data_IF_789563298507
#
_entry.id   IF_789563298507
#
_cell.length_a   1.000
_cell.length_b   1.000
_cell.length_c   1.000
_cell.angle_alpha   90.00
_cell.angle_beta   90.00
_cell.angle_gamma   90.00
#
_symmetry.space_group_name_H-M   'P 1'
#
loop_
_entity.id
_entity.type
_entity.pdbx_description
1 polymer ?
#
# COMPACT_ATOMS: atom_id res chain seq x y z
N UNK A 1 -8.39 -30.97 4.02
CA UNK A 1 -7.00 -31.08 3.73
C UNK A 1 -5.91 -31.49 4.76
N UNK A 2 -6.29 -31.70 5.69
CA UNK A 2 -5.89 -32.94 7.16
C UNK A 2 -6.42 -34.40 7.08
N UNK A 3 -5.46 -34.88 7.77
CA UNK A 3 -5.94 -36.25 8.50
C UNK A 3 -6.59 -36.26 9.40
N UNK A 4 -8.16 -36.70 9.43
CA UNK A 4 -8.82 -36.82 10.63
C UNK A 4 -7.79 -36.94 12.23
N UNK A 5 -7.64 -38.09 11.80
CA UNK A 5 -6.67 -38.58 12.98
C UNK A 5 -5.17 -37.64 13.28
N UNK A 6 -4.99 -37.03 12.32
CA UNK A 6 -3.59 -36.13 13.19
C UNK A 6 -4.26 -35.31 13.63
N UNK A 7 -5.44 -34.33 12.86
CA UNK A 7 -6.07 -33.06 13.47
C UNK A 7 -6.39 -33.80 15.32
N UNK A 8 -6.70 -34.42 15.57
CA UNK A 8 -8.09 -35.23 17.26
C UNK A 8 -6.09 -35.28 18.07
N UNK A 9 -5.28 -36.10 17.57
CA UNK A 9 -3.56 -35.58 18.06
C UNK A 9 -3.17 -34.34 18.37
N UNK A 10 -3.16 -33.34 17.25
CA UNK A 10 -3.13 -32.38 17.51
C UNK A 10 -4.19 -31.46 18.55
N UNK A 11 -5.24 -31.93 18.90
CA UNK A 11 -6.02 -31.29 19.33
C UNK A 11 -5.90 -31.51 21.38
N UNK A 12 -5.51 -32.90 21.42
CA UNK A 12 -5.07 -33.37 22.67
C UNK A 12 -3.64 -32.62 22.60
N UNK A 13 -2.82 -33.14 22.20
CA UNK A 13 -1.86 -32.34 22.29
C UNK A 13 -1.55 -30.75 22.61
N UNK A 14 -2.78 -29.79 22.26
CA UNK A 14 -2.68 -28.20 22.44
C UNK A 14 -3.66 -28.22 23.57
N UNK A 15 -4.73 -29.21 24.38
CA UNK A 15 -5.12 -29.17 25.50
C UNK A 15 -4.45 -29.11 26.94
N UNK A 16 -3.24 -29.81 26.12
CA UNK A 16 -2.31 -30.45 27.66
C UNK A 16 -1.33 -29.77 27.33
N UNK A 17 -0.94 -28.81 26.46
CA UNK A 17 0.06 -27.79 26.58
C UNK A 17 -0.90 -26.54 27.28
N UNK A 18 -2.04 -26.39 26.99
CA UNK A 18 -2.69 -24.88 27.52
C UNK A 18 -2.81 -25.38 29.08
N UNK A 19 -3.16 -26.45 29.34
CA UNK A 19 -3.25 -26.98 30.84
C UNK A 19 -1.62 -26.98 31.74
N UNK A 20 -0.86 -27.56 31.15
CA UNK A 20 0.60 -28.12 31.98
C UNK A 20 1.43 -26.53 31.49
N UNK A 21 1.81 -25.96 30.34
CA UNK A 21 2.45 -24.72 30.29
C UNK A 21 2.26 -23.28 30.35
N UNK A 22 0.87 -23.85 29.55
CA UNK A 22 0.11 -21.89 29.63
C UNK A 22 0.19 -21.60 31.17
N UNK A 23 -0.68 -22.52 31.45
CA UNK A 23 -1.47 -22.11 33.73
C UNK A 23 -0.48 -22.01 34.05
N UNK A 24 0.92 -22.91 34.10
CA UNK A 24 2.17 -22.96 34.72
C UNK A 24 2.69 -21.68 34.61
N UNK A 25 3.02 -20.97 33.10
CA UNK A 25 3.21 -19.31 32.85
C UNK A 25 2.50 -18.50 33.60
N UNK A 26 1.38 -18.65 33.48
CA UNK A 26 0.23 -17.34 33.96
C UNK A 26 0.10 -17.79 35.41
N UNK A 27 0.28 -18.22 35.72
CA UNK A 27 0.58 -18.61 37.68
C UNK A 27 1.40 -17.82 38.23
N UNK A 28 2.54 -17.69 37.08
CA UNK A 28 4.06 -16.85 37.87
C UNK A 28 3.90 -15.73 37.22
N UNK A 29 3.51 -15.19 35.44
CA UNK A 29 3.25 -13.94 35.04
C UNK A 29 2.06 -14.02 34.37
N UNK A 30 0.99 -13.44 35.21
CA UNK A 30 -0.01 -13.02 34.26
C UNK A 30 0.30 -12.33 32.88
N UNK A 31 -1.10 -12.94 32.10
CA UNK A 31 -1.04 -12.14 30.88
C UNK A 31 -1.26 -10.88 30.94
N UNK A 32 -0.83 -9.62 29.93
CA UNK A 32 -0.83 -8.19 30.04
C UNK A 32 -2.20 -7.89 30.09
N UNK A 33 -3.12 -8.54 29.53
CA UNK A 33 -4.92 -7.86 28.82
C UNK A 33 -5.40 -9.41 29.37
N UNK A 34 -6.41 -9.34 29.37
CA UNK A 34 -7.45 -10.77 29.79
C UNK A 34 -8.34 -10.86 28.11
N UNK A 35 -8.13 -9.90 27.22
CA UNK A 35 -7.84 -10.07 25.87
C UNK A 35 -7.06 -9.69 25.08
N UNK A 36 -6.64 -9.90 24.23
CA UNK A 36 -5.96 -9.44 22.61
C UNK A 36 -6.74 -9.18 21.76
N UNK A 37 -6.51 -8.23 21.10
CA UNK A 37 -7.21 -7.68 19.99
C UNK A 37 -6.44 -7.10 19.06
N UNK A 38 -6.67 -6.95 17.75
CA UNK A 38 -6.26 -6.36 16.90
C UNK A 38 -6.82 -4.61 17.05
N UNK A 39 -6.06 -3.97 16.36
CA UNK A 39 -6.78 -2.59 15.68
C UNK A 39 -8.06 -3.06 14.98
N UNK A 40 -8.27 -3.45 14.55
CA UNK A 40 -10.25 -3.44 14.17
C UNK A 40 -10.62 -4.44 15.27
N UNK A 41 -10.68 -4.65 16.32
CA UNK A 41 -11.26 -5.25 17.38
C UNK A 41 -11.61 -7.07 16.85
N UNK A 42 -10.78 -7.60 16.10
CA UNK A 42 -10.90 -8.77 16.07
C UNK A 42 -9.95 -9.17 17.17
N UNK A 43 -10.67 -10.66 18.15
CA UNK A 43 -10.10 -11.12 19.18
C UNK A 43 -8.85 -11.95 18.73
N UNK A 44 -8.12 -12.02 19.19
CA UNK A 44 -6.20 -12.80 18.48
C UNK A 44 -6.28 -14.04 19.47
N UNK A 45 -6.07 -15.02 19.20
CA UNK A 45 -6.09 -16.28 20.48
C UNK A 45 -4.32 -16.19 20.25
N UNK A 46 -4.57 -17.20 21.48
CA UNK A 46 -2.81 -17.47 22.01
C UNK A 46 -1.55 -17.96 20.77
N UNK A 47 -2.19 -19.29 20.18
CA UNK A 47 -2.10 -19.81 19.49
C UNK A 47 -3.26 -20.16 17.97
N UNK A 48 -2.98 -20.30 16.49
CA UNK A 48 -3.64 -20.96 15.72
C UNK A 48 -2.69 -22.26 15.18
N UNK A 49 -3.59 -23.42 15.37
CA UNK A 49 -3.02 -24.58 14.75
C UNK A 49 -3.33 -25.01 13.26
N UNK A 50 -3.68 -26.25 12.63
CA UNK A 50 -4.30 -26.58 11.80
C UNK A 50 -6.01 -26.73 12.02
N UNK A 51 -6.12 -27.19 13.30
CA UNK A 51 -7.62 -26.85 13.69
C UNK A 51 -8.42 -25.93 13.16
N UNK A 52 -8.22 -24.90 12.89
CA UNK A 52 -8.80 -23.18 13.07
C UNK A 52 -8.90 -22.56 11.67
N UNK A 53 -8.40 -24.10 10.83
CA UNK A 53 -8.25 -23.98 9.28
C UNK A 53 -9.04 -25.31 8.76
N UNK A 54 -9.76 -25.94 9.47
CA UNK A 54 -10.03 -27.87 9.13
C UNK A 54 -11.00 -27.61 8.10
N UNK A 55 -12.13 -26.74 7.91
CA UNK A 55 -12.99 -26.29 6.83
C UNK A 55 -12.40 -26.07 6.10
N UNK A 56 -11.33 -25.15 5.80
CA UNK A 56 -11.13 -24.42 4.65
C UNK A 56 -10.52 -25.40 3.48
N UNK A 57 -11.58 -25.13 2.34
CA UNK A 57 -11.17 -25.78 0.98
C UNK A 57 -9.82 -24.83 0.20
N UNK A 58 -8.95 -25.85 0.08
CA UNK A 58 -7.63 -25.42 -0.45
C UNK A 58 -7.56 -24.89 -1.81
N UNK A 59 -8.35 -25.31 -2.76
CA UNK A 59 -8.56 -24.72 -4.52
C UNK A 59 -9.76 -23.80 -4.43
N UNK A 60 -10.88 -24.04 -3.31
CA UNK A 60 -11.95 -23.15 -3.74
C UNK A 60 -11.32 -21.04 -2.83
N UNK A 61 -10.66 -21.88 -1.99
CA UNK A 61 -10.81 -20.15 -1.25
C UNK A 61 -9.15 -20.08 -1.09
N UNK A 62 -8.13 -20.62 -1.31
CA UNK A 62 -6.70 -20.52 -1.48
C UNK A 62 -6.04 -20.45 -3.07
N UNK A 63 -6.27 -21.33 -3.73
CA UNK A 63 -6.19 -21.39 -5.29
C UNK A 63 -4.64 -21.64 -5.25
N UNK A 64 -4.05 -21.41 -6.64
CA UNK A 64 -2.89 -20.83 -6.93
C UNK A 64 -2.59 -19.53 -7.65
N UNK A 65 -1.71 -18.65 -7.60
CA UNK A 65 -1.36 -17.57 -7.65
C UNK A 65 -1.59 -17.36 -9.06
N UNK A 66 -2.15 -16.61 -9.64
CA UNK A 66 -2.89 -16.15 -11.11
C UNK A 66 -3.87 -16.61 -11.54
N UNK A 67 -4.62 -17.93 -10.73
CA UNK A 67 -5.97 -18.24 -10.91
C UNK A 67 -6.82 -17.75 -9.61
N UNK A 68 -8.28 -17.76 -9.82
CA UNK A 68 -9.66 -17.70 -8.88
C UNK A 68 -9.56 -18.33 -7.85
N UNK A 69 -9.17 -17.73 -6.83
CA UNK A 69 -9.82 -16.49 -6.36
C UNK A 69 -8.83 -15.35 -6.40
N UNK A 70 -7.21 -15.63 -6.49
CA UNK A 70 -6.48 -15.39 -6.18
C UNK A 70 -6.16 -14.64 -5.05
N UNK A 71 -6.20 -15.12 -4.08
CA UNK A 71 -5.61 -15.30 -2.83
C UNK A 71 -3.84 -15.13 -2.89
N UNK A 72 -3.35 -15.76 -3.67
CA UNK A 72 -2.22 -16.04 -3.47
C UNK A 72 -1.34 -15.07 -4.37
N UNK A 73 -2.23 -14.07 -5.07
CA UNK A 73 -1.82 -12.99 -6.09
C UNK A 73 -2.74 -13.52 -7.51
N UNK A 74 -2.49 -11.94 -8.48
CA UNK A 74 -2.80 -12.08 -9.59
C UNK A 74 -2.62 -12.65 -11.06
N UNK A 75 -0.77 -13.02 -10.50
CA UNK A 75 0.08 -13.22 -11.39
C UNK A 75 0.65 -14.73 -11.23
N UNK A 76 0.96 -15.41 -12.03
CA UNK A 76 1.18 -16.77 -11.62
C UNK A 76 3.11 -16.82 -11.13
N UNK A 77 3.69 -15.74 -11.44
CA UNK A 77 5.03 -15.55 -11.16
C UNK A 77 5.46 -14.61 -10.09
N UNK A 78 4.56 -13.37 -9.81
CA UNK A 78 4.58 -12.47 -8.96
C UNK A 78 5.88 -11.86 -9.20
N UNK A 79 6.63 -11.64 -8.05
CA UNK A 79 7.83 -11.02 -7.90
C UNK A 79 9.02 -11.73 -8.55
N UNK A 80 8.90 -13.03 -8.41
CA UNK A 80 10.16 -13.74 -9.62
C UNK A 80 10.08 -13.46 -10.74
N UNK A 81 8.62 -13.35 -11.45
CA UNK A 81 8.97 -12.21 -13.04
C UNK A 81 9.21 -11.05 -12.91
N UNK A 82 8.50 -10.49 -12.11
CA UNK A 82 8.76 -8.65 -12.13
C UNK A 82 8.42 -8.08 -10.41
N UNK A 83 9.28 -8.05 -10.35
CA UNK A 83 8.77 -6.66 -8.86
C UNK A 83 8.07 -5.81 -9.13
N UNK A 84 7.07 -5.28 -8.15
CA UNK A 84 6.41 -4.04 -8.15
C UNK A 84 7.14 -2.90 -8.77
N UNK A 85 6.34 -2.05 -9.02
CA UNK A 85 6.55 -1.19 -9.49
C UNK A 85 7.12 0.06 -8.44
N UNK A 86 8.21 0.38 -7.82
CA UNK A 86 8.25 1.32 -7.30
C UNK A 86 8.35 2.87 -7.52
N UNK A 87 6.54 3.52 -7.01
CA UNK A 87 6.94 4.71 -7.11
C UNK A 87 6.72 5.52 -6.13
N UNK A 88 7.64 6.49 -6.01
CA UNK A 88 7.60 7.17 -5.13
C UNK A 88 7.08 8.99 -5.30
N UNK A 89 5.45 8.83 -4.38
CA UNK A 89 5.08 10.18 -4.43
C UNK A 89 6.12 11.58 -4.59
N UNK A 90 6.06 12.12 -5.75
CA UNK A 90 6.31 13.27 -5.40
C UNK A 90 5.66 14.27 -6.60
N UNK A 91 6.41 15.60 -6.09
CA UNK A 91 5.69 16.84 -6.45
C UNK A 91 5.88 17.92 -5.81
N UNK A 92 6.98 18.80 -5.74
CA UNK A 92 6.19 20.57 -4.81
C UNK A 92 6.78 21.67 -5.72
N UNK A 93 6.44 22.49 -5.05
CA UNK A 93 6.58 24.13 -5.87
C UNK A 93 6.34 24.02 -7.51
N UNK A 94 7.48 24.48 -8.35
CA UNK A 94 6.73 24.49 -9.66
C UNK A 94 6.89 23.11 -10.31
N UNK A 95 6.85 23.57 -11.77
CA UNK A 95 6.91 22.32 -12.47
C UNK A 95 7.96 22.04 -12.86
N UNK A 96 9.03 22.82 -13.01
CA UNK A 96 10.68 22.65 -13.31
C UNK A 96 11.24 22.16 -12.04
N UNK A 97 10.88 22.28 -11.12
CA UNK A 97 11.28 21.77 -10.07
C UNK A 97 10.99 20.57 -9.69
N UNK A 98 9.70 20.37 -9.97
CA UNK A 98 9.21 18.66 -10.37
C UNK A 98 9.75 18.12 -10.97
N UNK A 99 9.65 18.34 -12.41
CA UNK A 99 10.56 17.65 -13.43
C UNK A 99 11.85 17.39 -13.26
N UNK A 100 13.22 18.14 -12.64
CA UNK A 100 14.13 17.88 -12.14
C UNK A 100 14.07 16.52 -11.03
N UNK A 101 13.22 16.90 -9.82
CA UNK A 101 12.81 15.54 -9.06
C UNK A 101 12.26 14.33 -9.52
N UNK A 102 11.71 14.75 -10.99
CA UNK A 102 11.42 13.41 -11.51
C UNK A 102 12.54 12.62 -12.42
N UNK A 103 13.30 13.46 -12.90
CA UNK A 103 14.54 12.86 -13.61
C UNK A 103 15.48 12.37 -12.90
N UNK A 104 15.51 12.71 -11.89
CA UNK A 104 16.35 12.59 -10.39
C UNK A 104 15.97 11.22 -10.11
N UNK A 105 14.76 10.84 -9.88
CA UNK A 105 14.01 9.66 -9.42
C UNK A 105 14.23 8.56 -10.32
N UNK A 106 14.41 8.82 -11.62
CA UNK A 106 14.29 7.72 -12.83
C UNK A 106 16.13 7.22 -12.97
N UNK A 107 16.54 8.08 -12.80
CA UNK A 107 18.21 8.16 -12.71
C UNK A 107 18.54 7.30 -11.40
N UNK A 108 17.98 7.15 -10.18
CA UNK A 108 18.49 6.41 -9.52
C UNK A 108 17.37 5.08 -9.59
N UNK A 109 16.91 4.98 -10.44
CA UNK A 109 16.15 3.54 -11.25
C UNK A 109 14.65 3.33 -10.51
N UNK A 110 14.38 4.51 -10.02
CA UNK A 110 12.64 4.62 -10.00
C UNK A 110 12.05 4.07 -11.44
N UNK A 111 11.36 2.95 -11.02
CA UNK A 111 10.13 2.53 -12.63
C UNK A 111 9.37 3.19 -13.26
N UNK A 112 8.39 4.48 -12.30
CA UNK A 112 7.44 4.89 -12.78
C UNK A 112 7.16 6.30 -11.78
N UNK A 113 6.60 7.08 -12.63
CA UNK A 113 6.41 8.76 -11.56
C UNK A 113 4.72 8.38 -10.76
N UNK A 114 5.04 9.24 -9.85
CA UNK A 114 3.74 9.61 -9.29
C UNK A 114 3.69 11.03 -8.70
N UNK A 115 2.60 11.22 -9.31
CA UNK A 115 2.86 13.31 -9.35
C UNK A 115 1.85 13.40 -8.52
N UNK A 116 2.11 14.25 -7.22
CA UNK A 116 1.73 15.00 -6.72
C UNK A 116 1.10 16.64 -6.99
N UNK A 117 -0.54 16.94 -7.06
CA UNK A 117 -0.37 18.19 -7.43
C UNK A 117 -0.61 19.22 -5.99
N UNK A 118 -0.65 20.75 -5.84
CA UNK A 118 -0.61 21.36 -4.73
C UNK A 118 -3.03 21.15 -4.36
N UNK A 119 -3.04 21.94 -3.35
CA UNK A 119 -4.16 22.31 -2.96
C UNK A 119 -5.04 22.71 -4.22
N UNK A 120 -4.40 24.40 -5.45
CA UNK A 120 -5.51 24.95 -5.56
C UNK A 120 -5.86 23.86 -6.64
N UNK A 121 -4.93 22.91 -7.33
CA UNK A 121 -5.14 22.24 -8.65
C UNK A 121 -5.90 21.08 -8.82
N UNK A 122 -5.98 20.46 -7.01
CA UNK A 122 -6.69 19.46 -7.05
C UNK A 122 -8.40 19.93 -6.81
N UNK A 123 -8.50 21.09 -6.20
CA UNK A 123 -9.97 21.67 -6.11
C UNK A 123 -10.42 22.26 -7.71
N UNK A 124 -9.49 22.53 -8.60
CA UNK A 124 -9.78 23.17 -9.92
C UNK A 124 -9.95 24.67 -9.71
N UNK A 125 -9.15 24.90 -9.42
CA UNK A 125 -8.92 26.45 -8.64
C UNK A 125 -7.39 26.97 -9.99
N UNK A 126 -7.06 27.60 -10.83
CA UNK A 126 -5.89 28.34 -10.86
C UNK A 126 -4.71 29.10 -10.03
N UNK A 127 -3.56 29.00 -9.88
CA UNK A 127 -3.26 29.95 -8.85
C UNK A 127 -3.20 30.85 -8.75
N UNK A 128 -3.91 32.08 -9.66
CA UNK A 128 -4.51 33.34 -9.37
C UNK A 128 -5.78 33.78 -8.62
N UNK A 129 -6.65 32.73 -8.49
CA UNK A 129 -7.89 32.28 -7.76
C UNK A 129 -7.67 32.75 -6.45
N UNK A 130 -8.24 33.56 -5.87
CA UNK A 130 -8.36 34.16 -4.18
C UNK A 130 -8.20 32.64 -3.49
N UNK A 131 -9.00 31.94 -3.53
CA UNK A 131 -8.86 30.66 -2.88
C UNK A 131 -7.23 30.08 -2.22
N UNK A 132 -7.01 30.53 -3.69
CA UNK A 132 -5.42 29.65 -3.78
C UNK A 132 -4.27 30.20 -3.22
N UNK A 133 -4.65 31.56 -2.18
CA UNK A 133 -3.28 32.38 -1.73
C UNK A 133 -2.96 31.45 -0.45
N UNK A 134 -1.61 31.36 -0.67
CA UNK A 134 -0.21 30.81 0.28
C UNK A 134 -0.76 29.09 0.34
N UNK A 135 -1.45 28.58 -0.86
CA UNK A 135 -1.30 26.89 -1.31
C UNK A 135 -0.66 26.85 -2.18
N UNK A 136 -0.74 27.52 -3.27
CA UNK A 136 -0.01 27.02 -4.70
C UNK A 136 1.43 27.15 -4.23
N UNK A 137 1.76 24.89 -5.07
CA UNK A 137 3.07 24.53 -4.92
C UNK A 137 3.42 24.17 -3.90
N UNK A 138 2.77 24.21 -2.86
CA UNK A 138 2.98 24.07 -1.39
C UNK A 138 3.21 22.46 -0.70
N UNK A 139 2.29 21.89 -1.29
CA UNK A 139 1.48 20.45 -0.75
C UNK A 139 2.00 19.50 -2.40
N UNK A 140 2.20 20.57 -3.48
CA UNK A 140 2.44 19.34 -4.61
C UNK A 140 2.75 20.37 -5.58
N UNK A 141 2.97 19.78 -7.28
CA UNK A 141 2.92 21.00 -8.04
C UNK A 141 1.94 21.78 -8.72
N UNK A 142 2.23 22.86 -9.26
CA UNK A 142 1.11 24.24 -9.16
C UNK A 142 1.00 23.33 -10.80
N UNK A 143 -0.17 23.52 -11.20
CA UNK A 143 -0.85 23.00 -12.80
C UNK A 143 -1.97 23.90 -13.22
N UNK A 144 -1.59 25.25 -13.90
CA UNK A 144 -3.30 25.65 -14.26
C UNK A 144 -3.34 25.32 -15.55
N UNK A 145 -2.28 25.45 -16.60
CA UNK A 145 -2.43 24.95 -18.37
C UNK A 145 -1.49 23.95 -18.36
N UNK A 146 -1.90 24.10 -19.88
CA UNK A 146 -1.05 22.42 -20.76
C UNK A 146 0.44 23.24 -20.65
N UNK A 147 0.80 24.53 -20.45
CA UNK A 147 2.67 24.92 -20.57
C UNK A 147 2.93 24.44 -19.65
N UNK A 148 2.07 24.35 -18.41
CA UNK A 148 2.92 23.43 -16.64
C UNK A 148 3.14 21.96 -17.32
N UNK A 149 1.93 21.66 -17.83
CA UNK A 149 2.39 20.23 -17.81
C UNK A 149 3.34 19.64 -19.10
N UNK A 150 3.19 20.26 -20.03
CA UNK A 150 4.28 20.56 -20.73
C UNK A 150 5.86 20.61 -19.81
N UNK A 151 6.29 21.80 -19.24
CA UNK A 151 7.33 21.74 -18.51
C UNK A 151 7.27 20.38 -17.74
N UNK A 152 6.41 19.88 -16.72
CA UNK A 152 6.74 19.13 -16.13
C UNK A 152 6.80 17.30 -16.17
N UNK A 153 6.80 17.46 -17.59
CA UNK A 153 7.62 16.32 -18.50
C UNK A 153 8.27 16.19 -19.55
N UNK A 154 8.96 17.46 -19.60
CA UNK A 154 9.94 17.96 -20.63
C UNK A 154 11.13 16.98 -20.20
N UNK A 155 11.60 16.70 -21.39
CA UNK A 155 12.59 15.23 -21.80
C UNK A 155 12.15 14.26 -20.82
N UNK A 156 11.06 13.65 -20.03
CA UNK A 156 10.68 12.48 -19.88
C UNK A 156 9.92 11.53 -21.07
N UNK A 157 10.41 10.77 -21.37
CA UNK A 157 9.97 9.58 -22.58
C UNK A 157 8.51 9.03 -22.11
N UNK A 158 7.18 9.64 -22.25
CA UNK A 158 6.02 9.16 -21.74
C UNK A 158 5.49 7.96 -22.44
N UNK A 159 5.67 7.08 -23.16
CA UNK A 159 6.08 6.08 -24.08
C UNK A 159 6.65 5.02 -23.08
N UNK A 160 7.36 5.10 -22.32
CA UNK A 160 8.10 4.67 -21.42
C UNK A 160 8.15 4.55 -20.06
N UNK A 161 7.74 5.65 -19.88
CA UNK A 161 7.62 5.53 -17.81
C UNK A 161 6.25 6.06 -17.63
N UNK A 162 5.78 4.88 -17.05
CA UNK A 162 4.59 5.05 -16.40
C UNK A 162 4.18 5.91 -15.43
N UNK A 163 3.21 6.35 -15.18
CA UNK A 163 2.85 8.14 -14.94
C UNK A 163 1.86 7.64 -13.84
N UNK A 164 1.64 7.61 -12.80
CA UNK A 164 0.28 7.61 -12.12
C UNK A 164 -0.03 9.42 -11.44
N UNK A 165 -0.83 9.91 -11.55
CA UNK A 165 -1.76 11.44 -11.10
C UNK A 165 -2.62 11.10 -10.08
N UNK A 166 -2.20 11.54 -8.90
CA UNK A 166 -3.16 11.43 -7.59
C UNK A 166 -4.09 12.97 -7.70
N UNK A 167 -5.12 12.66 -8.71
CA UNK A 167 -5.78 13.60 -8.98
C UNK A 167 -7.49 12.72 -8.98
N UNK A 168 -8.18 13.84 -8.79
CA UNK A 168 -9.87 13.22 -8.18
C UNK A 168 -10.81 14.09 -9.34
N UNK A 169 -11.11 15.16 -8.59
CA UNK A 169 -12.22 16.06 -9.36
C UNK A 169 -11.89 16.72 -10.30
N UNK A 170 -10.85 17.10 -10.84
CA UNK A 170 -10.11 17.84 -12.14
C UNK A 170 -10.02 16.53 -13.22
N UNK A 171 -9.95 15.46 -12.55
CA UNK A 171 -9.12 14.29 -13.02
C UNK A 171 -9.14 13.98 -14.65
N UNK A 172 -10.36 14.05 -15.34
CA UNK A 172 -10.57 14.56 -16.86
C UNK A 172 -9.24 15.38 -17.59
N UNK A 173 -9.38 16.77 -17.03
CA UNK A 173 -8.91 17.90 -17.00
C UNK A 173 -7.02 17.33 -17.31
N UNK A 174 -6.57 16.92 -16.25
CA UNK A 174 -4.99 16.29 -15.91
C UNK A 174 -4.69 15.64 -17.19
N UNK A 175 -5.72 14.33 -16.95
CA UNK A 175 -5.47 13.45 -17.94
C UNK A 175 -5.79 13.79 -19.08
N UNK A 176 -6.71 14.68 -20.29
CA UNK A 176 -6.46 15.48 -21.15
C UNK A 176 -5.17 16.16 -21.96
N UNK A 177 -4.65 16.68 -20.42
CA UNK A 177 -3.29 17.82 -20.40
C UNK A 177 -2.06 16.95 -21.23
N UNK A 178 -2.29 15.66 -20.15
CA UNK A 178 -1.09 14.70 -20.08
C UNK A 178 -1.00 13.85 -21.35
N UNK A 179 -2.63 13.60 -21.67
CA UNK A 179 -2.81 13.15 -23.28
C UNK A 179 -1.66 13.90 -24.89
N UNK A 180 -2.36 15.63 -24.28
CA UNK A 180 -2.11 16.33 -25.36
C UNK A 180 -0.80 16.68 -25.36
N UNK A 181 0.15 16.88 -23.72
CA UNK A 181 1.68 16.66 -23.71
C UNK A 181 2.73 15.55 -24.61
N UNK A 182 1.69 14.15 -24.29
CA UNK A 182 2.47 13.13 -25.22
C UNK A 182 2.14 12.87 -26.89
N UNK A 183 1.19 13.40 -26.98
CA UNK A 183 0.90 13.70 -28.64
C UNK A 183 1.87 15.15 -29.60
N UNK A 184 2.14 15.94 -28.54
CA UNK A 184 3.06 16.61 -28.84
C UNK A 184 4.99 16.13 -28.78
N UNK A 185 4.78 15.29 -27.74
CA UNK A 185 5.90 14.86 -28.01
C UNK A 185 6.25 13.41 -28.88
N UNK A 186 5.11 13.45 -29.68
CA UNK A 186 4.64 12.07 -30.86
C UNK A 186 4.61 10.88 -30.39
N UNK A 187 3.89 10.64 -29.12
CA UNK A 187 3.55 9.62 -28.65
C UNK A 187 2.27 9.33 -28.61
N UNK A 188 1.74 8.24 -29.34
CA UNK A 188 0.00 7.71 -29.61
C UNK A 188 -0.59 7.65 -28.44
N UNK A 189 -1.66 7.42 -28.39
CA UNK A 189 -2.18 7.56 -27.10
C UNK A 189 -2.37 5.82 -26.39
N UNK A 190 -2.49 5.06 -27.19
CA UNK A 190 -2.40 3.64 -27.36
C UNK A 190 -1.02 2.75 -26.56
N UNK A 191 -0.17 3.83 -26.54
CA UNK A 191 1.17 3.60 -25.78
C UNK A 191 1.35 3.99 -24.21
N UNK A 192 0.29 5.00 -23.79
CA UNK A 192 0.57 5.46 -22.82
C UNK A 192 -0.01 4.43 -21.59
N UNK A 193 0.50 4.76 -20.68
CA UNK A 193 0.38 3.67 -19.15
C UNK A 193 0.42 4.78 -18.28
N UNK A 194 -0.33 4.47 -17.51
CA UNK A 194 -0.37 5.01 -16.21
C UNK A 194 -1.57 4.57 -15.19
N UNK A 195 -2.05 6.03 -14.49
CA UNK A 195 -3.19 5.45 -13.49
C UNK A 195 -3.60 7.59 -13.29
N UNK A 196 -4.74 7.63 -12.94
CA UNK A 196 -5.52 8.68 -12.48
C UNK A 196 -6.15 7.70 -11.14
N UNK A 197 -5.95 8.53 -10.79
CA UNK A 197 -6.63 8.39 -9.11
C UNK A 197 -8.40 8.11 -8.95
N UNK A 198 -9.11 9.27 -9.30
CA UNK A 198 -9.97 9.45 -9.83
C UNK A 198 -11.59 8.66 -9.67
N UNK A 199 -11.02 8.51 -7.97
CA UNK A 199 -12.19 8.56 -6.90
C UNK A 199 -12.74 9.50 -5.96
N UNK A 200 -14.00 9.34 -6.57
CA UNK A 200 -14.85 11.08 -5.83
C UNK A 200 -15.43 10.56 -4.63
N UNK A 201 -15.96 9.24 -4.49
CA UNK A 201 -16.54 8.35 -3.19
C UNK A 201 -15.33 8.38 -2.00
N UNK A 202 -14.57 8.16 -1.86
CA UNK A 202 -13.76 8.68 -0.86
C UNK A 202 -13.48 10.04 -0.55
N UNK A 203 -13.43 10.98 -1.59
CA UNK A 203 -13.12 12.42 -1.20
C UNK A 203 -14.37 12.96 -0.39
N UNK A 204 -15.60 12.08 -0.80
CA UNK A 204 -16.92 13.06 0.24
C UNK A 204 -16.79 12.10 1.33
N UNK A 205 -16.01 11.04 1.92
CA UNK A 205 -16.07 10.56 2.96
C UNK A 205 -14.53 10.39 3.68
N UNK A 206 -13.65 10.98 3.19
CA UNK A 206 -12.40 11.22 3.92
C UNK A 206 -11.46 12.35 3.24
N UNK A 207 -11.31 12.74 1.94
CA UNK A 207 -10.53 13.59 1.83
C UNK A 207 -10.81 14.61 1.24
N UNK A 208 -12.08 15.18 1.13
CA UNK A 208 -12.38 16.32 1.27
C UNK A 208 -12.48 17.64 -0.36
N UNK A 209 -11.79 16.84 -1.13
CA UNK A 209 -11.08 17.72 -2.60
C UNK A 209 -12.38 17.41 -3.69
N UNK A 210 -13.01 17.27 -3.33
CA UNK A 210 -14.40 17.43 -4.30
C UNK A 210 -14.95 18.58 -4.39
N UNK A 211 -15.30 19.28 -5.82
CA UNK A 211 -15.58 20.48 -6.65
C UNK A 211 -17.57 20.37 -7.06
N UNK A 212 -17.80 19.09 -7.47
CA UNK A 212 -19.09 18.74 -8.00
C UNK A 212 -19.81 17.78 -7.23
N UNK A 213 -21.25 18.05 -7.02
CA UNK A 213 -22.05 16.51 -6.16
C UNK A 213 -22.06 15.33 -6.75
N UNK A 214 -22.51 14.60 -5.92
CA UNK A 214 -22.21 13.34 -5.78
C UNK A 214 -22.06 12.73 -7.23
N UNK A 215 -23.51 12.83 -8.14
CA UNK A 215 -24.17 12.01 -9.43
C UNK A 215 -23.52 12.90 -10.26
N UNK A 216 -23.50 14.09 -11.05
CA UNK A 216 -22.52 14.66 -11.65
C UNK A 216 -21.25 14.35 -11.78
N UNK A 217 -20.37 13.91 -10.14
CA UNK A 217 -18.99 13.38 -10.22
C UNK A 217 -19.05 12.02 -10.96
N UNK A 218 -19.86 11.47 -10.33
CA UNK A 218 -19.86 10.08 -11.01
C UNK A 218 -19.71 9.52 -12.63
N UNK A 219 -20.55 10.92 -13.19
CA UNK A 219 -20.93 10.86 -14.61
C UNK A 219 -19.39 11.25 -15.48
N UNK A 220 -18.78 12.05 -14.57
CA UNK A 220 -17.01 12.12 -15.15
C UNK A 220 -16.29 10.86 -14.94
N UNK A 221 -16.61 10.20 -13.94
CA UNK A 221 -15.86 9.10 -13.93
C UNK A 221 -16.28 8.09 -14.76
N UNK A 222 -17.63 7.78 -15.24
CA UNK A 222 -17.97 6.87 -16.36
C UNK A 222 -17.53 7.42 -17.69
N UNK A 223 -17.47 8.49 -17.67
CA UNK A 223 -17.04 8.64 -19.64
C UNK A 223 -15.63 8.80 -19.40
N UNK A 224 -15.08 8.65 -18.25
CA UNK A 224 -13.50 8.35 -18.08
C UNK A 224 -12.92 7.05 -18.66
N UNK A 225 -14.19 6.28 -18.36
CA UNK A 225 -14.36 4.58 -18.62
C UNK A 225 -14.08 4.33 -19.67
N UNK A 226 -15.29 4.88 -20.51
CA UNK A 226 -15.81 5.05 -21.95
C UNK A 226 -14.59 5.24 -22.63
N UNK A 227 -14.15 6.62 -22.57
CA UNK A 227 -13.24 7.43 -23.70
C UNK A 227 -12.05 6.33 -23.32
N UNK A 228 -11.28 5.90 -22.45
CA UNK A 228 -9.84 5.28 -22.00
C UNK A 228 -10.23 3.44 -22.68
N UNK A 229 -11.57 3.42 -22.17
CA UNK A 229 -11.20 1.85 -22.96
C UNK A 229 -11.32 2.03 -25.07
N UNK A 230 -11.45 2.79 -25.50
CA UNK A 230 -11.50 3.10 -26.68
C UNK A 230 -9.76 3.93 -27.34
N UNK A 231 -9.93 4.99 -26.62
CA UNK A 231 -8.45 5.97 -27.00
C UNK A 231 -7.20 5.55 -25.80
N UNK A 232 -7.11 5.52 -25.01
CA UNK A 232 -5.87 5.32 -24.16
C UNK A 232 -6.40 3.79 -23.21
N UNK A 233 -6.32 2.80 -23.86
CA UNK A 233 -6.36 1.23 -23.88
C UNK A 233 -5.52 0.34 -22.79
N UNK A 234 -4.34 1.36 -22.37
CA UNK A 234 -3.20 0.90 -21.69
C UNK A 234 -3.52 1.83 -19.92
N UNK A 235 -3.95 2.64 -20.21
CA UNK A 235 -4.51 3.29 -19.03
C UNK A 235 -5.29 3.14 -17.72
N UNK A 236 -4.93 2.98 -16.35
CA UNK A 236 -5.70 1.99 -15.19
C UNK A 236 -6.64 3.75 -15.06
N UNK A 237 -8.07 3.53 -14.96
CA UNK A 237 -8.71 4.65 -14.79
C UNK A 237 -9.23 4.93 -14.24
N UNK A 238 -8.88 4.58 -12.81
CA UNK A 238 -9.06 4.82 -11.63
C UNK A 238 -8.17 4.17 -10.32
N UNK A 239 -8.18 4.37 -9.09
CA UNK A 239 -7.34 3.75 -8.18
C UNK A 239 -8.19 3.90 -7.01
N UNK A 240 -9.19 2.90 -7.03
CA UNK A 240 -10.35 3.03 -6.09
C UNK A 240 -9.24 2.66 -4.45
N UNK A 241 -9.60 3.84 -3.71
CA UNK A 241 -8.44 3.71 -2.76
C UNK A 241 -9.12 4.05 -1.19
N UNK A 242 -8.83 2.67 -0.77
CA UNK A 242 -9.07 2.52 0.97
C UNK A 242 -7.82 3.67 1.77
N UNK A 243 -7.07 3.96 1.43
CA UNK A 243 -5.83 5.17 1.87
C UNK A 243 -6.32 5.14 2.49
N UNK A 244 -6.93 6.98 2.31
CA UNK A 244 -7.22 7.96 2.93
C UNK A 244 -7.97 7.84 3.29
N UNK A 245 -9.06 6.77 3.87
CA UNK A 245 -10.29 6.47 4.82
C UNK A 245 -9.72 5.90 5.89
N UNK A 246 -8.74 5.24 6.12
CA UNK A 246 -7.27 4.64 6.76
C UNK A 246 -6.90 5.61 7.26
N UNK A 247 -6.53 6.65 6.77
CA UNK A 247 -5.47 8.34 7.52
C UNK A 247 -6.65 8.80 8.20
N UNK A 248 -7.70 8.67 7.43
CA UNK A 248 -9.16 9.14 8.60
C UNK A 248 -9.30 8.72 9.74
N UNK A 249 -8.87 7.26 10.02
CA UNK A 249 -9.27 6.97 11.42
C UNK A 249 -9.70 5.42 11.42
N UNK A 250 -10.27 5.22 10.24
CA UNK A 250 -11.26 3.50 9.98
C UNK A 250 -10.19 2.44 10.56
N UNK A 251 -10.65 1.17 10.82
CA UNK A 251 -10.23 0.38 11.02
C UNK A 251 -9.77 -0.89 9.58
N UNK A 252 -9.04 -1.45 9.66
CA UNK A 252 -9.13 -2.21 8.75
C UNK A 252 -9.98 -2.72 8.18
N UNK A 253 -10.50 -3.44 8.81
CA UNK A 253 -12.11 -4.02 8.16
C UNK A 253 -12.95 -2.96 7.31
N UNK A 254 -13.20 -2.01 7.95
CA UNK A 254 -13.76 -0.18 7.11
C UNK A 254 -12.80 -0.23 6.25
N UNK A 255 -11.87 -0.08 6.04
CA UNK A 255 -10.96 0.19 4.80
C UNK A 255 -11.45 -0.85 3.67
N UNK A 256 -10.72 -1.52 4.25
CA UNK A 256 -11.51 -2.80 2.70
C UNK A 256 -13.21 -2.91 2.80
N UNK A 257 -13.85 -3.19 3.80
CA UNK A 257 -15.55 -2.65 3.53
C UNK A 257 -15.54 -1.61 2.35
N UNK A 258 -15.43 -0.65 3.02
CA UNK A 258 -15.73 1.01 2.33
C UNK A 258 -15.18 1.18 0.75
N UNK A 259 -13.90 0.48 1.00
CA UNK A 259 -13.52 0.51 -0.76
C UNK A 259 -13.81 -0.59 -1.86
N UNK A 260 -14.51 -1.47 -0.88
CA UNK A 260 -14.90 -2.47 -1.77
C UNK A 260 -16.50 -2.37 -1.95
N UNK A 261 -17.37 -1.53 -1.08
CA UNK A 261 -18.22 -0.82 -1.74
C UNK A 261 -18.32 0.53 -2.54
N UNK A 262 -17.49 1.09 -2.93
CA UNK A 262 -17.08 2.12 -3.62
C UNK A 262 -16.62 1.57 -4.72
N UNK A 263 -16.01 0.47 -5.43
CA UNK A 263 -15.73 -0.49 -6.26
C UNK A 263 -16.77 -0.91 -6.78
N UNK A 264 -18.34 -1.61 -5.93
CA UNK A 264 -19.07 -1.65 -6.40
C UNK A 264 -20.05 -0.78 -6.97
N UNK A 265 -19.81 0.34 -6.77
CA UNK A 265 -20.64 1.57 -6.94
C UNK A 265 -20.03 2.50 -8.21
N UNK A 266 -18.94 2.02 -8.20
CA UNK A 266 -18.30 2.47 -9.69
C UNK A 266 -18.68 1.51 -10.55
N UNK A 267 -18.81 0.00 -10.53
CA UNK A 267 -19.41 -0.89 -11.65
C UNK A 267 -20.72 -0.87 -11.92
N UNK A 268 -21.33 -0.38 -10.94
CA UNK A 268 -22.81 -0.40 -11.13
C UNK A 268 -22.83 0.85 -11.64
N UNK A 269 -22.26 1.95 -11.69
CA UNK A 269 -22.69 3.43 -12.04
C UNK A 269 -22.17 3.11 -13.86
N UNK A 270 -20.80 2.25 -14.24
CA UNK A 270 -20.81 2.33 -15.43
C UNK A 270 -21.73 1.06 -15.76
N UNK A 271 -22.18 0.72 -15.54
CA UNK A 271 -23.21 -0.51 -16.22
C UNK A 271 -24.50 -0.18 -16.81
N UNK A 272 -24.58 0.96 -15.53
CA UNK A 272 -25.62 1.50 -16.01
C UNK A 272 -25.90 2.76 -17.27
N UNK A 273 -24.23 3.32 -17.46
CA UNK A 273 -24.05 4.24 -18.01
C UNK A 273 -23.94 3.50 -19.30
N UNK A 274 -23.79 1.85 -20.11
CA UNK A 274 -24.13 1.23 -20.92
C UNK A 274 -22.64 0.93 -21.03
N UNK A 275 -21.78 0.70 -20.70
CA UNK A 275 -20.38 0.49 -20.72
C UNK A 275 -20.62 -1.39 -20.16
N UNK A 276 -19.62 -2.22 -21.24
CA UNK A 276 -19.67 -3.75 -20.83
C UNK A 276 -18.51 -4.14 -20.10
N UNK A 277 -18.84 -4.32 -18.56
CA UNK A 277 -18.27 -4.32 -17.86
C UNK A 277 -16.66 -5.07 -18.46
N UNK A 278 -16.54 -5.77 -19.10
CA UNK A 278 -14.99 -6.37 -19.89
C UNK A 278 -14.64 -5.13 -20.42
N UNK A 279 -14.89 -4.04 -20.60
CA UNK A 279 -14.11 -3.02 -21.74
C UNK A 279 -13.79 -2.25 -20.42
N UNK A 280 -13.79 -2.14 -19.43
CA UNK A 280 -13.53 -1.12 -18.16
C UNK A 280 -12.77 -2.17 -17.00
N UNK A 281 -13.46 -3.02 -16.57
CA UNK A 281 -12.96 -3.32 -15.28
C UNK A 281 -11.60 -3.89 -15.27
N UNK A 282 -11.09 -4.39 -16.78
CA UNK A 282 -9.90 -4.64 -16.59
C UNK A 282 -8.51 -3.46 -16.37
N UNK A 283 -9.42 -2.30 -16.20
CA UNK A 283 -8.57 -1.09 -16.07
C UNK A 283 -8.65 -0.21 -14.48
N UNK A 284 -9.64 -0.68 -13.96
CA UNK A 284 -9.47 -0.87 -12.32
C UNK A 284 -8.31 -1.05 -11.78
N UNK A 285 -8.16 -0.07 -10.67
CA UNK A 285 -7.10 -0.84 -9.65
C UNK A 285 -7.40 0.05 -8.47
N UNK A 286 -6.89 -0.58 -7.36
CA UNK A 286 -6.92 -0.39 -5.69
C UNK A 286 -5.60 0.27 -5.42
N UNK A 287 -5.84 1.21 -4.55
CA UNK A 287 -5.05 1.94 -3.46
C UNK A 287 -5.28 1.59 -1.69
N UNK A 288 -4.91 0.67 -1.48
CA UNK A 288 -4.71 0.82 0.27
C UNK A 288 -3.52 0.82 0.84
N UNK A 289 -3.71 0.84 2.34
CA UNK A 289 -2.62 1.40 3.14
C UNK A 289 -1.85 0.05 4.00
N UNK A 290 -0.67 0.19 4.07
CA UNK A 290 -0.18 -0.54 4.92
C UNK A 290 0.38 -0.05 6.38
N UNK A 291 -0.41 -0.58 7.36
CA UNK A 291 -0.53 -0.38 8.95
C UNK A 291 0.56 -1.13 9.56
N UNK A 292 0.59 -0.67 10.67
CA UNK A 292 1.58 -1.38 11.50
C UNK A 292 1.27 -2.45 12.28
N UNK A 293 0.18 -2.61 12.10
CA UNK A 293 -0.70 -4.31 12.98
C UNK A 293 -0.48 -5.68 11.54
N UNK A 294 1.04 -5.66 11.78
CA UNK A 294 1.57 -7.12 11.59
C UNK A 294 1.74 -8.13 11.86
N UNK A 295 1.08 -8.95 11.60
CA UNK A 295 1.19 -10.89 11.83
C UNK A 295 2.64 -11.23 11.27
N UNK A 296 3.75 -11.58 12.26
CA UNK A 296 4.73 -12.13 11.41
C UNK A 296 4.82 -13.72 12.22
N UNK A 297 5.17 -14.67 11.59
CA UNK A 297 5.73 -15.85 11.98
C UNK A 297 7.08 -16.04 12.09
N UNK A 298 7.81 -15.97 13.21
CA UNK A 298 9.55 -16.35 13.17
C UNK A 298 9.05 -16.94 13.39
N UNK A 299 9.94 -18.55 12.89
CA UNK A 299 10.97 -19.41 13.17
C UNK A 299 12.30 -19.32 13.07
N UNK A 300 12.95 -19.65 14.14
CA UNK A 300 14.37 -19.84 13.58
C UNK A 300 14.16 -21.42 13.49
N UNK A 301 14.93 -21.96 12.21
CA UNK A 301 14.66 -23.44 11.87
C UNK A 301 15.66 -24.08 12.61
N UNK A 302 16.52 -23.71 13.46
CA UNK A 302 17.83 -24.90 13.92
C UNK A 302 17.97 -24.53 15.26
N UNK A 303 16.70 -24.30 16.18
CA UNK A 303 16.45 -24.61 17.53
C UNK A 303 16.69 -26.10 18.13
N UNK A 304 17.22 -26.76 18.57
CA UNK A 304 17.55 -28.10 19.19
C UNK A 304 17.82 -28.13 20.44
N UNK A 305 16.94 -28.52 21.63
CA UNK A 305 17.49 -28.44 23.06
C UNK A 305 18.35 -29.79 22.85
N UNK A 306 19.85 -29.07 23.87
CA UNK A 306 20.48 -30.12 23.73
C UNK A 306 20.92 -30.64 25.37
N UNK A 307 21.18 -31.75 26.40
CA UNK A 307 21.42 -31.84 27.08
C UNK A 307 23.15 -31.00 27.57
N UNK A 308 22.96 -29.96 28.37
CA UNK A 308 24.59 -29.48 28.85
C UNK A 308 25.40 -30.47 29.34
N UNK A 309 26.62 -30.22 30.01
CA UNK A 309 27.57 -30.98 30.97
C UNK A 309 27.17 -31.34 32.34
N UNK A 310 26.65 -29.86 32.49
CA UNK A 310 25.65 -30.07 33.93
C UNK A 310 24.42 -30.73 33.90
N UNK A 311 23.85 -31.61 32.89
CA UNK A 311 22.80 -31.94 32.94
C UNK A 311 21.32 -31.70 32.63
N UNK A 312 21.80 -30.25 32.51
CA UNK A 312 20.41 -29.65 32.04
C UNK A 312 20.41 -29.28 30.46
N UNK A 313 18.68 -29.66 30.35
CA UNK A 313 18.56 -29.04 28.83
C UNK A 313 18.60 -27.30 28.54
N UNK A 314 19.51 -26.80 27.53
CA UNK A 314 19.05 -25.63 26.85
C UNK A 314 19.03 -25.87 25.32
N UNK A 315 18.87 -24.32 24.57
CA UNK A 315 18.56 -24.51 23.58
C UNK A 315 19.62 -24.20 22.93
N UNK A 316 20.44 -24.96 21.84
CA UNK A 316 21.41 -24.60 21.13
C UNK A 316 21.04 -23.64 19.53
N UNK A 317 22.02 -23.27 18.89
CA UNK A 317 21.72 -23.27 17.70
C UNK A 317 22.73 -24.21 17.13
N UNK A 318 21.85 -24.67 15.63
CA UNK A 318 23.16 -25.15 15.04
C UNK A 318 23.17 -25.00 13.65
N UNK A 319 23.46 -23.85 13.53
CA UNK A 319 23.76 -23.15 11.96
C UNK A 319 25.49 -23.20 11.86
N UNK A 320 25.94 -23.23 10.95
CA UNK A 320 27.82 -23.17 10.38
C UNK A 320 28.24 -21.71 10.69
N UNK A 321 26.99 -20.90 10.48
CA UNK A 321 27.16 -19.35 10.96
C UNK A 321 26.86 -19.05 11.94
N UNK A 322 26.68 -19.19 13.61
CA UNK A 322 25.95 -19.08 14.24
C UNK A 322 25.89 -17.53 14.56
N UNK A 323 24.49 -16.53 14.28
CA UNK A 323 24.37 -15.05 14.88
C UNK A 323 24.71 -14.33 15.99
N UNK A 324 25.17 -15.87 17.00
CA UNK A 324 25.50 -15.17 18.37
C UNK A 324 26.81 -16.75 18.84
N UNK A 325 27.93 -16.02 19.54
CA UNK A 325 28.28 -16.76 20.84
C UNK A 325 28.23 -16.77 21.93
N UNK A 326 27.22 -16.45 22.15
CA UNK A 326 26.85 -16.99 23.48
C UNK A 326 25.97 -17.95 23.98
N UNK A 327 26.42 -19.02 24.88
CA UNK A 327 25.84 -20.06 24.98
C UNK A 327 24.88 -20.62 26.07
N UNK A 328 24.53 -18.85 26.57
CA UNK A 328 23.57 -18.82 27.87
C UNK A 328 22.24 -17.12 27.67
N UNK A 329 21.46 -16.92 26.44
CA UNK A 329 21.06 -15.80 27.16
C UNK A 329 19.75 -15.44 26.13
N UNK A 330 19.16 -14.74 26.86
CA UNK A 330 17.87 -14.26 26.31
C UNK A 330 18.09 -13.10 24.88
N UNK A 331 18.52 -13.31 23.35
CA UNK A 331 18.60 -11.85 22.93
C UNK A 331 17.85 -11.01 23.09
N UNK A 332 18.63 -9.60 23.12
CA UNK A 332 17.80 -8.57 22.86
C UNK A 332 18.81 -8.17 21.47
N UNK A 333 17.99 -7.65 20.44
CA UNK A 333 18.67 -7.40 19.37
C UNK A 333 19.47 -6.09 18.99
N UNK A 334 20.67 -5.48 19.12
CA UNK A 334 21.28 -4.24 18.84
C UNK A 334 22.27 -4.89 17.45
N UNK A 335 21.99 -4.16 16.97
CA UNK A 335 22.39 -4.24 15.16
C UNK A 335 23.73 -2.46 15.32
N UNK A 336 25.23 -2.73 15.85
CA UNK A 336 25.60 -1.52 15.74
C UNK A 336 25.76 -1.36 14.63
N UNK A 337 26.35 -2.23 13.58
CA UNK A 337 26.23 -1.58 12.25
C UNK A 337 24.94 -1.63 11.31
N UNK A 338 23.81 -1.37 11.80
CA UNK A 338 22.74 -1.43 10.96
C UNK A 338 22.01 -0.19 12.39
N UNK A 339 22.60 0.58 13.11
CA UNK A 339 22.02 1.66 13.68
C UNK A 339 21.95 2.49 12.56
N UNK A 340 20.54 2.48 12.44
CA UNK A 340 19.23 2.85 11.26
C UNK A 340 18.88 4.43 11.18
N UNK A 341 20.20 5.43 11.62
CA UNK A 341 19.88 7.00 11.64
C UNK A 341 20.10 7.66 10.43
N UNK A 342 18.80 7.56 10.00
CA UNK A 342 19.00 8.54 8.91
C UNK A 342 19.14 9.88 8.48
N UNK A 343 20.59 10.49 8.28
CA UNK A 343 21.62 11.37 8.06
C UNK A 343 22.56 10.54 7.57
N UNK A 344 23.63 11.04 6.62
CA UNK A 344 25.14 10.74 6.86
C UNK A 344 25.45 11.82 7.90
N UNK A 345 25.65 11.42 9.37
CA UNK A 345 25.75 12.55 10.25
C UNK A 345 27.27 12.92 10.21
N UNK A 346 26.82 14.15 10.44
CA UNK A 346 28.33 15.28 11.05
C UNK A 346 29.04 15.03 12.18
N UNK A 347 29.85 14.11 12.27
CA UNK A 347 30.58 13.26 13.50
C UNK A 347 30.09 14.54 14.54
N UNK A 348 29.71 13.52 15.61
CA UNK A 348 29.41 14.27 17.28
C UNK A 348 30.95 14.88 17.90
N UNK A 349 30.77 16.23 17.82
CA UNK A 349 31.71 16.72 18.65
C UNK A 349 32.55 17.30 18.05
N UNK A 350 32.08 17.67 16.75
CA UNK A 350 32.63 18.60 15.75
C UNK A 350 32.08 20.09 16.09
N UNK A 351 32.56 21.01 14.92
CA UNK A 351 32.12 22.14 15.34
C UNK A 351 30.51 22.51 14.61
N UNK A 352 31.03 21.42 13.28
CA UNK A 352 29.39 21.53 12.25
C UNK A 352 28.44 20.65 13.29
N UNK A 353 28.35 20.07 13.99
CA UNK A 353 27.36 18.99 14.92
C UNK A 353 27.27 20.32 16.07
N UNK A 354 27.88 21.38 16.23
CA UNK A 354 26.89 22.59 17.62
C UNK A 354 26.43 23.23 16.46
N UNK A 355 26.83 23.50 14.93
CA UNK A 355 26.06 24.21 14.52
C UNK A 355 24.57 23.82 14.34
N UNK A 356 24.82 22.56 13.41
CA UNK A 356 23.18 21.79 13.14
C UNK A 356 22.50 21.68 14.67
N UNK A 357 22.87 21.46 15.40
CA UNK A 357 22.27 20.83 17.05
C UNK A 357 21.75 21.98 17.21
N UNK A 358 21.91 23.39 17.17
CA UNK A 358 21.55 24.19 17.82
C UNK A 358 20.69 24.87 16.46
N UNK A 359 20.39 24.77 15.46
CA UNK A 359 19.66 25.02 14.07
C UNK A 359 19.02 23.50 15.13
N UNK A 360 18.79 22.74 15.01
CA UNK A 360 17.89 21.68 15.04
C UNK A 360 17.15 21.63 16.10
N UNK A 361 17.70 21.79 17.94
CA UNK A 361 17.00 22.15 19.07
C UNK A 361 15.98 23.44 18.41
N UNK A 362 16.27 24.04 17.50
CA UNK A 362 14.79 25.24 17.60
C UNK A 362 13.88 25.05 16.77
N UNK A 363 14.42 23.99 15.58
CA UNK A 363 13.46 23.57 14.50
C UNK A 363 12.60 22.29 15.02
N UNK A 364 12.87 21.66 16.59
CA UNK A 364 12.76 20.95 16.92
C UNK A 364 11.76 21.23 18.11
N UNK A 365 12.27 22.37 18.67
CA UNK A 365 10.93 22.79 19.75
C UNK A 365 10.15 23.58 19.37
N UNK A 366 10.04 23.79 17.81
CA UNK A 366 8.69 24.53 16.91
C UNK A 366 8.07 23.25 16.67
N UNK A 367 8.70 22.39 16.03
CA UNK A 367 7.83 21.25 15.53
C UNK A 367 7.23 19.67 17.01
N UNK A 368 7.75 20.39 18.05
CA UNK A 368 7.18 19.69 19.37
C UNK A 368 6.21 20.23 19.72
N UNK A 369 6.59 21.66 19.59
CA UNK A 369 5.22 22.60 20.29
C UNK A 369 3.68 22.24 18.92
N UNK A 370 3.91 21.97 18.07
CA UNK A 370 2.88 21.71 17.29
C UNK A 370 2.78 19.98 17.13
N UNK A 371 3.83 19.48 17.46
CA UNK A 371 3.62 17.95 17.88
C UNK A 371 2.26 17.66 19.08
N UNK A 372 2.65 18.49 19.88
CA UNK A 372 1.89 18.04 21.36
C UNK A 372 0.41 18.59 21.06
N UNK A 373 0.08 19.39 20.08
CA UNK A 373 -1.56 19.41 19.63
C UNK A 373 -2.05 18.41 18.89
N UNK A 374 -1.06 17.94 18.06
CA UNK A 374 -1.51 16.63 17.06
C UNK A 374 -0.62 15.02 17.14
N UNK A 375 -1.34 14.66 17.82
CA UNK A 375 -0.13 13.18 17.89
C UNK A 375 -0.67 11.79 16.80
N UNK A 376 0.05 11.93 16.08
CA UNK A 376 0.64 10.56 15.37
C UNK A 376 1.90 10.61 14.63
N UNK A 377 2.33 9.41 14.79
CA UNK A 377 3.91 9.15 14.71
C UNK A 377 4.49 8.61 13.35
N UNK A 378 5.04 9.66 12.37
CA UNK A 378 5.43 9.55 11.43
C UNK A 378 6.66 8.67 11.16
N UNK A 379 6.37 8.48 9.87
CA UNK A 379 7.66 7.14 9.03
C UNK A 379 8.20 8.06 8.40
N UNK A 380 9.63 7.57 8.02
CA UNK A 380 10.35 6.57 6.44
C UNK A 380 11.63 6.18 6.52
N UNK A 381 12.53 5.60 6.01
CA UNK A 381 12.48 4.72 5.21
C UNK A 381 13.04 2.78 4.92
N UNK A 382 12.27 2.20 4.09
CA UNK A 382 12.76 1.05 3.19
C UNK A 382 13.70 -0.06 4.07
N UNK A 383 13.20 -1.48 4.57
CA UNK A 383 13.83 -2.37 4.24
C UNK A 383 12.69 -3.49 3.66
N UNK A 384 13.64 -4.71 3.41
CA UNK A 384 12.41 -5.95 2.98
C UNK A 384 11.22 -6.74 3.55
N UNK A 385 11.05 -5.58 4.82
CA UNK A 385 9.83 -5.88 5.30
C UNK A 385 8.83 -4.97 4.26
N UNK A 386 9.07 -3.72 3.93
CA UNK A 386 8.28 -2.92 3.28
C UNK A 386 8.19 -3.28 1.75
N UNK A 387 8.76 -4.16 1.64
CA UNK A 387 8.91 -5.30 0.20
C UNK A 387 7.87 -6.18 0.47
N UNK A 388 7.99 -6.96 1.92
CA UNK A 388 6.83 -7.94 2.46
C UNK A 388 5.49 -7.26 2.90
N UNK A 389 5.20 -6.31 3.12
CA UNK A 389 4.07 -5.34 3.43
C UNK A 389 3.46 -4.72 2.07
N UNK A 390 3.99 -4.40 1.12
CA UNK A 390 3.67 -3.94 -0.23
C UNK A 390 3.24 -5.46 -1.48
N UNK A 391 3.63 -6.57 -1.28
CA UNK A 391 3.54 -7.69 -1.63
C UNK A 391 2.12 -8.33 -0.58
N UNK A 392 1.78 -7.50 0.42
CA UNK A 392 0.47 -8.14 0.98
C UNK A 392 -0.65 -7.48 0.17
N UNK A 393 -0.29 -6.31 0.43
CA UNK A 393 -0.93 -5.05 -0.01
C UNK A 393 -1.31 -5.65 -1.39
N UNK A 394 -0.93 -5.43 -2.52
CA UNK A 394 -0.99 -6.24 -3.87
C UNK A 394 -1.63 -6.90 -4.23
N UNK A 395 -1.45 -8.21 -3.09
CA UNK A 395 -2.37 -9.40 -2.53
C UNK A 395 -3.84 -9.08 -2.33
N UNK A 396 -3.45 -8.14 -1.39
CA UNK A 396 -4.72 -7.57 -0.73
C UNK A 396 -6.14 -6.78 -1.63
N UNK A 397 -5.32 -6.03 -2.29
CA UNK A 397 -5.96 -5.70 -3.74
C UNK A 397 -6.87 -6.44 -4.25
N UNK A 398 -6.13 -7.24 -4.74
CA UNK A 398 -6.20 -8.08 -6.21
C UNK A 398 -7.43 -9.29 -5.20
N UNK A 399 -7.10 -9.69 -3.88
CA UNK A 399 -8.13 -10.69 -3.28
C UNK A 399 -9.25 -9.84 -3.43
N UNK A 400 -9.38 -8.46 -2.97
CA UNK A 400 -10.47 -7.66 -2.69
C UNK A 400 -11.26 -7.42 -4.49
N UNK A 401 -10.60 -7.73 -5.49
CA UNK A 401 -11.03 -7.24 -6.85
C UNK A 401 -12.11 -8.51 -7.02
N UNK A 402 -11.52 -9.95 -6.47
CA UNK A 402 -11.82 -10.99 -6.64
C UNK A 402 -13.43 -11.52 -5.63
N UNK A 403 -12.88 -10.82 -4.58
CA UNK A 403 -14.74 -11.11 -3.68
C UNK A 403 -15.65 -9.99 -4.22
N UNK A 404 -14.93 -9.03 -5.04
CA UNK A 404 -16.07 -7.87 -5.60
C UNK A 404 -16.98 -8.89 -6.58
N UNK A 405 -16.01 -9.41 -7.71
CA UNK A 405 -16.65 -10.16 -8.74
C UNK A 405 -17.10 -11.85 -8.08
N UNK A 406 -17.29 -12.03 -7.01
CA UNK A 406 -18.09 -13.14 -6.44
C UNK A 406 -19.52 -12.64 -5.95
N UNK A 407 -19.17 -11.85 -5.56
CA UNK A 407 -20.36 -11.01 -4.74
C UNK A 407 -21.46 -10.18 -6.03
N UNK A 408 -20.91 -10.01 -6.75
CA UNK A 408 -21.79 -9.41 -7.97
C UNK A 408 -22.56 -10.99 -8.94
N UNK A 409 -21.87 -11.65 -8.95
CA UNK A 409 -21.98 -13.06 -9.73
C UNK A 409 -21.08 -12.90 -11.31
N UNK A 410 -20.27 -12.29 -11.59
CA UNK A 410 -19.75 -12.32 -12.60
C UNK A 410 -18.63 -11.96 -12.49
N UNK A 411 -17.85 -13.40 -12.37
CA UNK A 411 -16.54 -14.06 -12.43
C UNK A 411 -15.83 -13.92 -13.70
N UNK A 412 -16.53 -14.37 -15.01
CA UNK A 412 -15.42 -13.93 -16.36
C UNK A 412 -15.46 -12.93 -16.61
N UNK A 413 -15.63 -12.03 -16.05
CA UNK A 413 -15.54 -10.14 -16.47
C UNK A 413 -14.01 -9.73 -15.89
N UNK A 414 -13.47 -10.19 -14.88
CA UNK A 414 -12.18 -9.56 -14.93
C UNK A 414 -10.95 -10.25 -15.58
N UNK A 415 -10.12 -9.39 -15.95
CA UNK A 415 -8.90 -9.65 -16.87
C UNK A 415 -7.62 -10.30 -16.55
N UNK A 416 -7.51 -10.72 -15.46
CA UNK A 416 -6.80 -11.97 -14.46
C UNK A 416 -7.12 -13.09 -14.64
N UNK A 417 -8.39 -13.16 -14.86
CA UNK A 417 -9.19 -14.33 -15.25
C UNK A 417 -9.27 -15.07 -16.67
N UNK A 418 -9.51 -14.19 -17.35
CA UNK A 418 -9.98 -13.85 -19.43
C UNK A 418 -8.52 -15.30 -19.50
N UNK A 419 -7.52 -15.31 -19.42
CA UNK A 419 -6.87 -15.79 -19.84
C UNK A 419 -6.94 -17.73 -19.10
N UNK A 420 -7.52 -18.09 -18.27
CA UNK A 420 -7.82 -19.23 -18.01
C UNK A 420 -9.08 -19.66 -18.18
N UNK A 421 -10.23 -19.33 -18.66
CA UNK A 421 -11.39 -19.78 -18.91
C UNK A 421 -11.41 -20.18 -20.74
N UNK A 422 -10.23 -19.79 -21.95
CA UNK A 422 -10.13 -19.95 -22.54
C UNK A 422 -9.46 -21.16 -22.83
#
# INVERSE_FOLDING_TARGET
MFNEKKLEEIKEAEKKWAKEKVQKAISRFPERKEKFATGSNLEVDRLYTPEDVEELDYKEKLGFPGEYPFTRGVQPTMYRGRLWTMRQYAGFATAEESNKRYKYLLDQGQTGLSVAFDLPTQIGYDSDHGLSEGEVGKVGVAIDSLKDMEILFNGIPLDKVSTSMTINAPASVLLAMYIAVAEKQGVSKDKLRGTIQNDILKEYIARGTYIFPPEPSMRLITNIFEYCSKEVPKWNTISISGYHIREAGSTAAQEVAFTLADGIAYVDAAINAGLDVDDFAPRLSFFFNAHNDLLFKFVCPKMKWTKCDDGKYRRRHFCDNPCTSSPCGRMIYVYPEKDLRAYPGTLRDTEEWDKVYKIRSVVEQSINHFKESFCIAGRKTQNEKTIHADLLLAGITQLITVVLADKIHKHEYIRSLKPLIA
#
